data_IF_299330399815
#
_entry.id   IF_299330399815
#
_cell.length_a   1.000
_cell.length_b   1.000
_cell.length_c   1.000
_cell.angle_alpha   90.00
_cell.angle_beta   90.00
_cell.angle_gamma   90.00
#
_symmetry.space_group_name_H-M   'P 1'
#
loop_
_entity.id
_entity.type
_entity.pdbx_description
1 polymer ?
#
# COMPACT_ATOMS: atom_id res chain seq x y z
N UNK A 1 10.79 -20.40 -3.10
CA UNK A 1 11.11 -19.02 -4.27
C UNK A 1 11.54 -17.96 -2.66
N UNK A 2 12.89 -17.59 -2.75
CA UNK A 2 13.71 -17.21 -1.24
C UNK A 2 14.16 -15.74 -1.44
N UNK A 3 13.20 -14.73 -0.91
CA UNK A 3 13.91 -13.45 -0.59
C UNK A 3 15.33 -13.66 -0.24
N UNK A 4 15.90 -13.78 0.57
CA UNK A 4 17.05 -13.69 1.29
C UNK A 4 16.23 -13.03 2.74
N UNK A 5 15.80 -13.47 3.76
CA UNK A 5 15.72 -13.53 5.08
C UNK A 5 16.71 -12.71 5.90
N UNK A 6 17.09 -11.34 5.66
CA UNK A 6 18.40 -10.57 6.05
C UNK A 6 17.61 -9.35 6.33
N UNK A 7 16.97 -9.40 8.04
CA UNK A 7 16.92 -8.41 8.64
C UNK A 7 17.72 -7.00 8.67
N UNK A 8 16.96 -5.82 8.52
CA UNK A 8 18.20 -4.61 8.54
C UNK A 8 19.19 -4.70 7.79
N UNK A 9 19.66 -4.93 6.99
CA UNK A 9 20.77 -4.75 5.90
C UNK A 9 20.86 -3.32 6.20
N UNK A 10 21.96 -2.44 5.47
CA UNK A 10 22.27 -1.48 5.29
C UNK A 10 21.31 -0.46 3.88
N UNK A 11 21.83 -1.22 2.89
CA UNK A 11 21.23 -0.89 1.44
C UNK A 11 19.49 -1.54 1.66
N UNK A 12 18.62 -1.90 2.45
CA UNK A 12 17.20 -2.74 2.85
C UNK A 12 16.77 -1.46 3.76
N UNK A 13 17.45 -1.00 4.61
CA UNK A 13 17.36 0.31 5.37
C UNK A 13 17.16 1.65 4.84
N UNK A 14 18.23 1.87 3.68
CA UNK A 14 18.42 2.89 2.87
C UNK A 14 17.35 3.36 2.05
N UNK A 15 16.74 2.13 1.44
CA UNK A 15 15.35 1.78 0.30
C UNK A 15 14.36 2.23 1.18
N UNK A 16 14.23 0.99 2.32
CA UNK A 16 13.24 1.32 2.87
C UNK A 16 12.52 3.36 3.65
N UNK A 17 14.34 3.72 3.86
CA UNK A 17 13.72 5.09 4.15
C UNK A 17 13.95 5.78 3.26
N UNK A 18 13.96 5.78 2.05
CA UNK A 18 13.55 6.55 1.08
C UNK A 18 11.97 6.19 0.48
N UNK A 19 11.56 5.12 0.78
CA UNK A 19 9.95 4.81 0.37
C UNK A 19 9.29 5.26 1.92
N UNK A 20 9.70 5.67 2.59
CA UNK A 20 8.79 6.32 4.27
C UNK A 20 9.14 8.10 3.92
N UNK A 21 10.20 8.38 3.37
CA UNK A 21 10.30 9.67 3.34
C UNK A 21 9.43 10.26 1.58
N UNK A 22 9.53 9.45 1.20
CA UNK A 22 8.32 9.56 -0.57
C UNK A 22 6.79 9.46 -0.02
N UNK A 23 6.43 8.54 0.95
CA UNK A 23 5.18 7.94 1.06
C UNK A 23 4.77 9.78 2.34
N UNK A 24 5.71 10.03 3.10
CA UNK A 24 5.41 11.45 3.79
C UNK A 24 5.02 12.29 3.20
N UNK A 25 5.68 12.72 1.78
CA UNK A 25 5.61 13.86 0.69
C UNK A 25 4.08 13.33 0.35
N UNK A 26 3.44 12.35 -0.05
CA UNK A 26 2.72 12.06 -0.60
C UNK A 26 1.14 12.28 -0.05
N UNK A 27 1.21 12.18 1.66
CA UNK A 27 0.49 12.17 2.41
C UNK A 27 0.42 13.91 2.78
N UNK A 28 1.81 14.34 2.68
CA UNK A 28 1.21 16.15 2.78
C UNK A 28 0.88 16.44 1.59
N UNK A 29 0.82 15.56 -0.04
CA UNK A 29 0.08 15.92 -0.95
C UNK A 29 -1.07 15.84 -0.70
N UNK A 30 -1.74 14.91 -0.40
CA UNK A 30 -3.03 14.60 -0.13
C UNK A 30 -3.83 15.65 0.65
N UNK A 31 -2.78 15.90 2.00
CA UNK A 31 -3.57 16.84 2.45
C UNK A 31 -4.17 18.19 2.17
N UNK A 32 -3.01 18.61 0.65
CA UNK A 32 -3.18 19.93 0.52
C UNK A 32 -4.29 19.87 -0.74
N UNK A 33 -4.43 18.96 -1.11
CA UNK A 33 -5.25 18.61 -2.22
C UNK A 33 -6.40 18.66 -1.65
N UNK A 34 -6.98 17.71 -0.36
CA UNK A 34 -8.23 17.73 0.24
C UNK A 34 -8.51 19.12 0.62
N UNK A 35 -7.63 20.02 1.30
CA UNK A 35 -7.91 21.68 1.42
C UNK A 35 -8.62 22.41 -0.03
N UNK A 36 -7.99 21.52 -0.56
CA UNK A 36 -8.43 22.63 -1.95
C UNK A 36 -9.36 22.34 -2.80
N UNK A 37 -10.33 21.08 -2.42
CA UNK A 37 -11.52 20.76 -2.64
C UNK A 37 -10.56 19.15 -4.17
N UNK A 38 -9.93 19.35 -4.60
CA UNK A 38 -9.24 18.42 -5.28
C UNK A 38 -9.27 16.98 -4.87
N UNK A 39 -10.39 16.13 -4.07
CA UNK A 39 -10.44 15.20 -3.69
C UNK A 39 -10.21 14.05 -4.53
N UNK A 40 -10.32 13.42 -5.69
CA UNK A 40 -9.73 12.66 -6.77
C UNK A 40 -8.25 12.65 -6.43
N UNK A 41 -7.68 13.61 -6.80
CA UNK A 41 -6.09 13.81 -6.73
C UNK A 41 -5.57 13.52 -5.32
N UNK A 42 -6.93 14.28 -4.34
CA UNK A 42 -6.21 13.57 -2.76
C UNK A 42 -6.26 12.30 -2.24
N UNK A 43 -7.32 11.66 -3.00
CA UNK A 43 -7.39 10.37 -2.89
C UNK A 43 -6.51 9.70 -3.36
N UNK A 44 -5.90 9.87 -4.39
CA UNK A 44 -4.63 9.05 -5.60
C UNK A 44 -3.33 9.23 -4.45
N UNK A 45 -3.56 10.15 -3.73
CA UNK A 45 -2.17 10.63 -3.23
C UNK A 45 -2.30 9.84 -1.61
N UNK A 46 -3.43 9.72 -1.15
CA UNK A 46 -3.56 8.52 0.06
C UNK A 46 -3.31 7.81 -0.46
N UNK A 47 -3.59 6.55 -0.98
CA UNK A 47 -3.27 5.13 -2.16
C UNK A 47 -1.96 5.07 -2.00
N UNK A 48 -1.40 6.06 -2.81
CA UNK A 48 0.28 6.07 -3.35
C UNK A 48 1.35 5.88 -1.78
N UNK A 49 1.23 6.91 -0.52
CA UNK A 49 1.46 7.05 0.39
C UNK A 49 1.08 5.50 1.01
N UNK A 50 0.37 4.82 1.23
CA UNK A 50 -0.08 3.63 2.13
C UNK A 50 0.99 2.58 0.98
N UNK A 51 0.56 2.98 -0.33
CA UNK A 51 1.69 1.61 -0.68
C UNK A 51 2.97 1.44 -0.57
N UNK A 52 3.21 3.04 -0.59
CA UNK A 52 5.10 3.57 -0.30
C UNK A 52 5.09 2.57 1.04
N UNK A 53 4.44 3.31 2.04
CA UNK A 53 4.36 2.80 3.59
C UNK A 53 4.36 0.79 3.68
N UNK A 54 4.04 -0.04 3.07
CA UNK A 54 4.31 -1.28 2.43
C UNK A 54 5.31 -1.89 2.01
N UNK A 55 5.67 -1.08 0.95
CA UNK A 55 6.91 -1.08 0.25
C UNK A 55 8.12 -0.87 1.13
N UNK A 56 8.06 0.18 1.90
CA UNK A 56 8.92 0.40 3.05
C UNK A 56 9.35 -0.96 4.35
N UNK A 57 8.09 -1.57 4.51
CA UNK A 57 8.42 -2.11 5.42
C UNK A 57 8.64 -4.04 4.67
N UNK A 58 8.27 -4.15 3.41
CA UNK A 58 8.64 -4.99 2.77
C UNK A 58 10.48 -5.13 2.31
N UNK A 59 10.95 -3.59 2.31
CA UNK A 59 12.65 -3.50 2.14
C UNK A 59 13.19 -3.46 3.36
N UNK A 60 12.64 -3.34 4.56
CA UNK A 60 13.27 -3.36 5.80
C UNK A 60 13.63 -5.08 5.94
N UNK A 61 12.35 -6.34 5.73
CA UNK A 61 12.64 -7.42 5.92
C UNK A 61 13.37 -8.34 4.71
N UNK A 62 14.00 -8.05 3.64
CA UNK A 62 14.32 -8.89 2.81
C UNK A 62 15.36 -7.94 2.30
N UNK A 63 16.28 -8.68 1.63
CA UNK A 63 17.26 -8.28 0.73
C UNK A 63 17.59 -7.67 -0.61
N UNK A 64 17.29 -6.50 -0.52
CA UNK A 64 17.02 -5.39 -1.75
C UNK A 64 18.15 -5.92 -2.67
N UNK A 65 19.14 -6.35 -2.56
CA UNK A 65 20.13 -6.04 -3.75
C UNK A 65 19.84 -7.59 -4.26
N UNK A 66 18.96 -8.82 -4.17
CA UNK A 66 18.75 -9.65 -5.20
C UNK A 66 18.13 -9.41 -5.90
N UNK A 67 18.74 -9.79 -7.02
CA UNK A 67 18.10 -9.86 -8.31
C UNK A 67 16.31 -9.81 -8.49
N UNK A 68 16.04 -11.26 -7.76
CA UNK A 68 14.31 -11.31 -7.36
C UNK A 68 13.68 -10.43 -7.14
N UNK A 69 14.30 -9.27 -5.94
CA UNK A 69 13.71 -8.22 -5.38
C UNK A 69 13.10 -7.47 -6.57
N UNK A 70 13.94 -6.86 -7.19
CA UNK A 70 13.82 -6.24 -7.99
C UNK A 70 13.25 -6.33 -8.87
N UNK A 71 12.90 -7.35 -9.15
CA UNK A 71 12.15 -7.96 -10.67
C UNK A 71 10.72 -8.25 -9.89
N UNK A 72 10.83 -8.81 -8.74
CA UNK A 72 9.45 -8.51 -8.03
C UNK A 72 8.30 -7.11 -7.87
N UNK A 73 9.35 -6.11 -7.28
CA UNK A 73 9.17 -4.77 -7.36
C UNK A 73 8.80 -3.95 -8.71
N UNK A 74 9.52 -4.24 -9.96
CA UNK A 74 9.24 -3.92 -11.11
C UNK A 74 7.97 -4.27 -11.94
N UNK A 75 7.68 -6.04 -11.70
CA UNK A 75 7.20 -6.55 -12.44
C UNK A 75 5.93 -7.19 -12.30
N UNK A 76 6.06 -7.37 -10.41
CA UNK A 76 4.70 -8.10 -9.82
C UNK A 76 3.91 -6.89 -8.86
N UNK A 77 4.50 -6.38 -8.20
CA UNK A 77 4.02 -5.19 -7.56
C UNK A 77 3.77 -4.32 -8.27
N UNK A 78 4.26 -3.61 -9.01
CA UNK A 78 4.86 -2.50 -9.89
C UNK A 78 4.34 -0.96 -8.99
N UNK A 79 2.67 -0.27 -9.08
CA UNK A 79 2.30 0.67 -8.42
C UNK A 79 0.62 -0.47 -8.03
N UNK A 80 0.78 -1.00 -7.65
CA UNK A 80 -0.39 -2.22 -6.96
C UNK A 80 0.20 -2.05 -5.31
N UNK A 81 -1.11 -1.53 -4.56
CA UNK A 81 -1.35 -1.28 -3.31
C UNK A 81 -1.81 -2.61 -3.08
N UNK A 82 -2.85 -3.36 -3.66
CA UNK A 82 -3.56 -4.73 -3.43
C UNK A 82 -2.26 -5.75 -3.62
N UNK A 83 -1.38 -5.35 -4.40
CA UNK A 83 -0.51 -6.75 -5.06
C UNK A 83 0.27 -6.00 -3.68
N UNK A 84 1.51 -5.33 -2.76
CA UNK A 84 1.99 -4.95 -2.16
C UNK A 84 1.73 -5.57 -1.15
N UNK A 85 0.15 -5.83 -0.24
CA UNK A 85 -0.26 -6.11 0.77
C UNK A 85 -0.29 -7.74 0.07
N UNK A 86 -0.59 -8.57 -0.73
CA UNK A 86 -0.52 -9.66 -0.87
C UNK A 86 1.26 -10.06 -0.53
N UNK A 87 2.17 -10.04 -1.49
CA UNK A 87 3.41 -9.62 -0.49
C UNK A 87 4.21 -9.87 0.76
N UNK A 88 3.71 -8.87 1.25
CA UNK A 88 3.65 -8.71 2.99
C UNK A 88 4.04 -9.81 3.44
N UNK A 89 2.22 -10.21 3.40
CA UNK A 89 1.56 -11.15 4.17
C UNK A 89 2.15 -12.34 3.57
N UNK A 90 2.85 -12.73 2.06
CA UNK A 90 3.72 -13.98 1.84
C UNK A 90 4.88 -14.02 2.85
N UNK A 91 5.61 -12.52 2.82
CA UNK A 91 6.79 -13.03 3.35
C UNK A 91 6.35 -13.17 5.46
N UNK A 92 5.62 -12.14 5.32
CA UNK A 92 5.41 -12.46 7.12
C UNK A 92 5.15 -14.16 7.48
N UNK A 93 3.91 -14.53 6.18
CA UNK A 93 2.99 -15.34 6.48
C UNK A 93 4.10 -17.24 6.60
N UNK A 94 5.44 -16.81 6.01
CA UNK A 94 6.20 -17.76 5.36
C UNK A 94 5.68 -19.16 5.11
N UNK A 95 5.01 -19.08 4.49
CA UNK A 95 4.20 -20.35 4.08
C UNK A 95 2.74 -21.07 4.67
N UNK A 96 2.96 -20.39 6.05
CA UNK A 96 1.86 -20.78 6.96
C UNK A 96 0.66 -20.22 6.74
N UNK A 97 -0.50 -21.40 6.15
CA UNK A 97 -2.00 -20.62 5.36
C UNK A 97 -2.32 -20.12 6.17
N UNK A 98 -2.48 -20.27 7.85
CA UNK A 98 -3.06 -20.12 9.01
C UNK A 98 -2.75 -18.37 9.40
N UNK A 99 -1.29 -18.34 9.49
CA UNK A 99 -0.39 -16.89 9.45
C UNK A 99 -1.03 -16.12 8.50
N UNK A 100 -1.12 -16.54 7.19
CA UNK A 100 -1.30 -15.49 6.32
C UNK A 100 -2.93 -15.17 6.01
N UNK A 101 -3.87 -16.11 6.27
CA UNK A 101 -5.51 -16.08 6.57
C UNK A 101 -5.80 -14.92 7.47
N UNK A 102 -4.90 -15.19 8.58
CA UNK A 102 -4.86 -13.59 9.91
C UNK A 102 -4.47 -12.38 9.40
N UNK A 103 -3.13 -12.50 8.75
CA UNK A 103 -2.78 -11.35 8.48
C UNK A 103 -3.40 -10.13 7.10
N UNK A 104 -3.76 -11.55 6.51
CA UNK A 104 -4.93 -10.95 5.72
C UNK A 104 -6.00 -10.12 5.99
N UNK A 105 -6.88 -11.00 6.88
CA UNK A 105 -7.43 -10.54 7.60
C UNK A 105 -7.95 -9.41 8.24
N UNK A 106 -6.39 -9.44 9.12
CA UNK A 106 -6.71 -8.47 10.06
C UNK A 106 -6.11 -6.84 9.02
N UNK A 107 -5.41 -6.98 8.12
CA UNK A 107 -4.53 -6.01 6.84
C UNK A 107 -6.18 -5.45 6.10
N UNK A 108 -6.53 -6.52 6.07
CA UNK A 108 -7.47 -5.96 4.64
C UNK A 108 -8.76 -5.69 4.98
N UNK A 109 -9.31 -6.62 6.02
CA UNK A 109 -10.82 -6.20 6.94
C UNK A 109 -10.72 -5.22 8.04
N UNK A 110 -9.65 -5.38 8.76
CA UNK A 110 -9.77 -4.34 9.94
C UNK A 110 -8.97 -2.83 9.67
N UNK A 111 -8.45 -3.06 8.79
CA UNK A 111 -7.68 -1.79 8.44
C UNK A 111 -8.02 -1.12 7.35
N UNK A 112 -8.24 -1.62 6.24
CA UNK A 112 -8.61 -1.29 5.12
C UNK A 112 -10.09 -1.26 4.70
N UNK A 113 -10.43 -2.07 5.04
CA UNK A 113 -12.17 -2.37 5.21
C UNK A 113 -12.45 -2.63 4.06
N UNK A 114 -11.67 -3.78 3.48
CA UNK A 114 -12.16 -4.66 2.08
C UNK A 114 -11.87 -4.02 0.89
N UNK A 115 -11.43 -2.42 0.69
CA UNK A 115 -11.33 -1.57 -0.19
C UNK A 115 -10.40 -2.67 -1.07
N UNK A 116 -10.64 -2.24 -2.50
CA UNK A 116 -10.04 -2.50 -4.02
C UNK A 116 -9.19 -1.85 -4.57
N UNK A 117 -7.94 -1.30 -3.94
CA UNK A 117 -7.16 0.13 -4.49
C UNK A 117 -7.03 -0.10 -5.78
N UNK A 118 -6.46 -1.08 -6.04
CA UNK A 118 -6.43 -1.38 -7.51
C UNK A 118 -7.38 -0.21 -8.89
N UNK A 119 -9.14 -0.61 -8.46
CA UNK A 119 -9.74 -0.29 -9.14
C UNK A 119 -10.15 1.20 -8.67
N UNK A 120 -9.83 1.61 -7.62
CA UNK A 120 -9.71 2.75 -7.05
C UNK A 120 -8.65 3.79 -7.67
N UNK A 121 -7.55 3.65 -7.51
CA UNK A 121 -5.79 4.12 -8.47
C UNK A 121 -6.40 4.54 -10.06
N UNK A 122 -7.12 3.60 -10.44
CA UNK A 122 -7.72 4.08 -12.18
C UNK A 122 -8.67 4.28 -12.51
N UNK A 123 -9.81 4.29 -11.78
CA UNK A 123 -11.00 5.03 -12.14
C UNK A 123 -11.08 6.42 -11.70
N UNK A 124 -10.35 6.65 -10.82
CA UNK A 124 -10.15 8.32 -9.77
C UNK A 124 -9.33 9.05 -11.07
N UNK A 125 -8.55 8.94 -11.54
CA UNK A 125 -7.45 9.43 -13.09
C UNK A 125 -7.76 9.11 -13.98
N UNK A 126 -8.53 8.00 -14.64
CA UNK A 126 -8.70 7.75 -15.68
C UNK A 126 -10.31 7.56 -15.84
N UNK A 127 -11.19 8.05 -17.13
CA UNK A 127 -12.17 7.44 -17.53
C UNK A 127 -12.29 6.27 -17.79
N UNK A 128 -13.51 5.58 -17.27
CA UNK A 128 -13.84 4.29 -17.55
C UNK A 128 -15.43 4.49 -18.17
N UNK A 129 -15.83 3.15 -18.94
CA UNK A 129 -17.12 3.14 -19.26
C UNK A 129 -18.25 2.64 -18.28
N UNK A 130 -18.82 4.04 -17.95
CA UNK A 130 -20.17 3.55 -16.96
C UNK A 130 -20.97 2.81 -17.86
N UNK A 131 -21.41 1.36 -17.41
CA UNK A 131 -22.28 0.75 -18.21
C UNK A 131 -24.08 1.25 -17.71
N UNK A 132 -24.09 1.59 -16.64
CA UNK A 132 -25.90 1.92 -16.27
C UNK A 132 -25.71 3.55 -17.22
N UNK A 133 -24.59 4.67 -16.53
CA UNK A 133 -25.12 6.05 -17.78
C UNK A 133 -24.46 5.75 -19.35
N UNK A 134 -23.80 4.71 -19.84
CA UNK A 134 -23.86 4.25 -21.03
C UNK A 134 -22.84 5.82 -21.28
N UNK A 135 -21.65 6.02 -20.85
CA UNK A 135 -20.72 6.83 -21.30
C UNK A 135 -19.32 6.92 -20.38
N UNK A 136 -18.19 6.83 -20.61
CA UNK A 136 -17.44 6.83 -20.17
C UNK A 136 -17.29 8.47 -19.34
N UNK A 137 -16.72 7.94 -18.32
CA UNK A 137 -16.72 9.05 -16.81
C UNK A 137 -15.47 8.59 -15.66
N UNK A 138 -15.23 9.71 -14.86
CA UNK A 138 -14.65 9.75 -13.94
C UNK A 138 -15.62 9.53 -12.84
N UNK A 139 -14.84 8.68 -11.73
CA UNK A 139 -15.61 8.45 -10.35
C UNK A 139 -15.03 9.88 -9.79
N UNK A 140 -16.14 10.50 -9.24
CA UNK A 140 -15.99 11.34 -8.69
C UNK A 140 -16.00 10.76 -7.15
N UNK A 141 -14.93 11.53 -6.27
CA UNK A 141 -14.56 10.89 -4.85
C UNK A 141 -15.12 12.65 -4.23
N UNK A 142 -15.43 12.58 -3.17
CA UNK A 142 -15.71 13.50 -2.12
C UNK A 142 -14.92 13.49 -0.85
N UNK A 143 -15.22 14.55 0.08
CA UNK A 143 -14.55 14.85 1.11
C UNK A 143 -14.17 13.62 2.22
N UNK A 144 -15.54 13.06 2.32
CA UNK A 144 -15.55 11.68 3.33
C UNK A 144 -14.56 10.41 2.65
N UNK A 145 -14.35 10.04 1.63
CA UNK A 145 -13.66 9.18 0.87
C UNK A 145 -12.24 9.61 1.11
N UNK A 146 -11.89 10.68 1.63
CA UNK A 146 -10.75 11.35 1.56
C UNK A 146 -10.34 11.32 3.37
N UNK A 147 -11.52 11.72 3.99
CA UNK A 147 -11.40 11.25 5.53
C UNK A 147 -10.99 9.55 5.92
N UNK A 148 -11.81 9.09 5.23
CA UNK A 148 -11.70 7.78 5.71
C UNK A 148 -10.35 6.88 5.20
N UNK A 149 -10.04 7.35 4.01
CA UNK A 149 -8.63 7.22 3.25
C UNK A 149 -7.60 7.98 4.63
N UNK A 150 -7.40 8.87 4.95
CA UNK A 150 -6.65 9.18 5.83
C UNK A 150 -6.65 8.25 7.23
N UNK A 151 -7.84 7.94 7.59
CA UNK A 151 -7.86 7.30 8.48
C UNK A 151 -7.33 5.61 8.40
N UNK A 152 -7.55 5.00 7.20
CA UNK A 152 -6.65 3.55 6.81
C UNK A 152 -5.42 4.00 7.09
N UNK A 153 -4.77 5.14 6.66
CA UNK A 153 -3.54 5.16 6.19
C UNK A 153 -2.82 5.55 8.05
N UNK A 154 -3.55 6.19 8.48
CA UNK A 154 -3.16 6.00 9.63
C UNK A 154 -3.19 4.58 10.35
N UNK A 155 -4.15 3.98 10.80
CA UNK A 155 -4.36 2.21 10.98
C UNK A 155 -3.40 1.70 10.47
N UNK A 156 -2.91 1.91 9.08
CA UNK A 156 -2.04 1.27 8.12
C UNK A 156 -0.73 1.48 8.98
N UNK A 157 -0.66 2.35 9.18
CA UNK A 157 0.89 3.00 9.88
C UNK A 157 1.11 2.36 10.86
N UNK A 158 0.12 2.76 11.73
CA UNK A 158 0.23 2.00 13.70
C UNK A 158 0.14 0.28 13.30
N UNK A 159 -0.37 -0.15 12.39
CA UNK A 159 -0.91 -1.95 11.86
C UNK A 159 0.88 -2.44 11.79
N UNK A 160 1.52 -1.73 10.06
CA UNK A 160 2.88 -1.83 10.19
C UNK A 160 3.88 -1.65 11.07
N UNK A 161 4.03 -0.77 12.42
CA UNK A 161 4.90 -1.09 13.28
C UNK A 161 4.75 -1.92 14.38
N UNK A 162 3.68 -2.22 14.63
CA UNK A 162 3.43 -3.77 15.66
C UNK A 162 2.83 -4.54 14.98
N UNK A 163 3.28 -4.93 13.62
CA UNK A 163 3.37 -5.91 12.95
C UNK A 163 4.33 -7.28 13.17
N UNK A 164 5.71 -6.69 13.74
CA UNK A 164 6.98 -7.08 14.11
C UNK A 164 6.82 -8.33 15.81
N UNK A 165 5.65 -7.90 16.40
CA UNK A 165 5.14 -7.89 17.65
C UNK A 165 4.42 -8.61 17.79
N UNK A 166 3.98 -9.12 16.84
CA UNK A 166 2.94 -10.25 16.61
C UNK A 166 2.91 -11.60 15.18
N UNK A 167 4.02 -11.63 15.09
CA UNK A 167 4.99 -12.29 14.15
C UNK A 167 6.66 -12.64 14.83
N UNK A 168 6.82 -13.58 15.31
CA UNK A 168 8.42 -14.26 16.02
C UNK A 168 9.26 -14.41 15.02
N UNK A 169 9.42 -13.16 14.34
CA UNK A 169 10.29 -12.86 13.31
C UNK A 169 11.41 -13.00 13.24
#
# INVERSE_FOLDING_TARGET
MYLGNRKFLKDSLEVSHEYLKTAVQDEKSAVILESRELYNQAVYFYVQAMEKQIKAKIAQIVDVTNAYYKEMIKKTIGHSLDKSIEILVQIYGKGNAMVEDRLREQLLTKVLKDIKFSALHNKTRCPDFDENKKKYAIIEMGKIDCVELAKMLKGLKQYLKDLERYTDL
#
